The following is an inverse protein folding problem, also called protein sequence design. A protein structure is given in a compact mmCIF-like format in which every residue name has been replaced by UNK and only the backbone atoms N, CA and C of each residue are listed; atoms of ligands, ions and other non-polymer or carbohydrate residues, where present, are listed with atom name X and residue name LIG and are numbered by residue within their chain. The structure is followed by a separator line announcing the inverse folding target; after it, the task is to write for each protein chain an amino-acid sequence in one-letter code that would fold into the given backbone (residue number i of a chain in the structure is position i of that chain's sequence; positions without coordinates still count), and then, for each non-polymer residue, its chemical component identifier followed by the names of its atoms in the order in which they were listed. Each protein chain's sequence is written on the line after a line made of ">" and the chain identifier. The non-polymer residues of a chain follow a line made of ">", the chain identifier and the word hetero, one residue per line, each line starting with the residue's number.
data_IF_267961853597
#
_entry.id   IF_267961853597
#
_cell.length_a   1.000
_cell.length_b   1.000
_cell.length_c   1.000
_cell.angle_alpha   90.00
_cell.angle_beta   90.00
_cell.angle_gamma   90.00
#
_symmetry.space_group_name_H-M   'P 1'
#
loop_
_entity.id
_entity.type
_entity.pdbx_description
1 polymer ?
#
# COMPACT_ATOMS: atom_id res chain seq x y z
N UNK A 1 -11.74 -6.60 5.89
CA UNK A 1 -10.51 -6.91 6.66
C UNK A 1 -10.91 -6.28 7.68
N UNK A 2 -10.17 -6.41 9.08
CA UNK A 2 -10.06 -5.29 10.02
C UNK A 2 -8.60 -4.39 10.11
N UNK A 3 -8.35 -3.11 10.51
CA UNK A 3 -7.30 -2.68 10.83
C UNK A 3 -6.44 -3.57 12.07
N UNK A 4 -4.87 -3.76 11.46
CA UNK A 4 -4.18 -4.35 12.39
C UNK A 4 -3.53 -5.12 11.29
N UNK A 5 -4.30 -5.55 10.63
CA UNK A 5 -3.87 -7.00 10.09
C UNK A 5 -2.63 -6.92 9.35
N UNK A 6 -2.04 -7.60 9.24
CA UNK A 6 -0.75 -7.98 8.63
C UNK A 6 -1.26 -8.52 7.23
N UNK A 7 -0.73 -7.77 6.08
CA UNK A 7 -0.82 -8.39 4.78
C UNK A 7 0.37 -8.02 3.91
N UNK A 8 0.03 -9.08 2.78
CA UNK A 8 1.58 -8.59 1.54
C UNK A 8 1.21 -8.13 0.28
N UNK A 9 2.17 -7.30 -0.14
CA UNK A 9 2.29 -6.78 -1.41
C UNK A 9 2.73 -6.93 -2.37
N UNK A 10 3.04 -7.12 -3.63
CA UNK A 10 3.97 -7.66 -4.12
C UNK A 10 3.99 -6.61 -5.95
N UNK A 11 5.21 -6.36 -6.13
CA UNK A 11 5.59 -5.40 -7.53
C UNK A 11 7.13 -5.45 -8.08
N UNK A 12 7.16 -4.88 -8.93
CA UNK A 12 8.50 -4.75 -9.64
C UNK A 12 8.51 -3.29 -9.71
N UNK A 13 8.30 -2.28 -8.87
CA UNK A 13 8.17 -0.64 -8.27
C UNK A 13 9.70 -0.17 -7.97
N UNK A 14 9.86 0.59 -8.06
CA UNK A 14 11.11 1.93 -6.90
C UNK A 14 10.86 0.28 -6.09
N UNK A 15 12.51 0.05 -5.56
CA UNK A 15 13.22 -0.07 -4.39
C UNK A 15 13.55 0.90 -3.61
N UNK A 16 13.86 2.23 -4.08
CA UNK A 16 14.32 3.62 -3.33
C UNK A 16 14.31 4.70 -4.78
N UNK A 17 14.13 5.86 -4.22
CA UNK A 17 14.02 7.13 -4.55
C UNK A 17 14.52 7.12 -6.18
N UNK A 18 15.64 7.33 -6.28
CA UNK A 18 16.59 7.30 -7.47
C UNK A 18 16.88 6.24 -8.43
N UNK A 19 16.49 4.85 -7.92
CA UNK A 19 16.71 3.53 -8.89
C UNK A 19 15.90 3.25 -9.74
N UNK A 20 16.23 2.22 -10.74
CA UNK A 20 14.98 1.73 -11.51
C UNK A 20 14.10 0.84 -10.99
N UNK A 21 12.97 0.05 -11.62
CA UNK A 21 12.03 -0.83 -11.24
C UNK A 21 12.93 -2.11 -10.99
N UNK A 22 12.36 -2.82 -10.34
CA UNK A 22 13.00 -4.02 -9.68
C UNK A 22 13.19 -5.24 -11.10
N UNK A 23 14.02 -6.05 -11.40
CA UNK A 23 13.77 -6.47 -12.90
C UNK A 23 13.49 -8.19 -11.89
N UNK A 24 13.32 -7.82 -10.39
CA UNK A 24 12.87 -9.52 -9.87
C UNK A 24 11.22 -8.71 -9.27
N UNK A 25 10.33 -9.53 -9.31
CA UNK A 25 9.04 -9.73 -8.05
C UNK A 25 9.86 -9.30 -6.67
N UNK A 26 9.26 -8.25 -6.54
CA UNK A 26 9.90 -7.87 -4.40
C UNK A 26 8.28 -8.18 -4.20
N UNK A 27 8.37 -8.77 -3.01
CA UNK A 27 7.68 -8.63 -1.55
C UNK A 27 7.56 -7.79 -0.58
N UNK A 28 6.38 -7.24 0.65
CA UNK A 28 6.64 -6.39 1.27
C UNK A 28 5.71 -7.02 2.39
N UNK A 29 5.43 -6.85 3.62
CA UNK A 29 4.72 -7.14 4.99
C UNK A 29 4.09 -6.01 4.81
N UNK A 30 3.28 -5.42 4.91
CA UNK A 30 2.42 -3.76 5.04
C UNK A 30 0.97 -4.51 6.67
N UNK A 31 1.17 -3.33 7.44
CA UNK A 31 -0.33 -3.21 8.21
C UNK A 31 -1.04 -2.51 7.92
N UNK A 32 -2.66 -3.11 7.43
CA UNK A 32 -3.62 -2.52 7.31
C UNK A 32 -3.89 -1.35 8.76
N UNK A 33 -3.80 -0.28 8.35
CA UNK A 33 -3.91 1.15 9.05
C UNK A 33 -5.19 1.36 9.53
N UNK A 34 -5.71 1.58 10.45
CA UNK A 34 -6.80 2.61 10.79
C UNK A 34 -7.56 3.70 9.66
N UNK A 35 -8.82 4.32 9.11
CA UNK A 35 -8.01 5.01 7.66
C UNK A 35 -8.66 6.67 8.52
N UNK A 36 -7.82 6.69 9.66
CA UNK A 36 -7.75 8.14 10.09
C UNK A 36 -6.14 8.03 9.90
N UNK A 37 -5.18 7.07 9.69
CA UNK A 37 -3.82 7.31 9.53
C UNK A 37 -3.58 8.09 7.88
N UNK A 38 -4.64 7.86 7.14
CA UNK A 38 -5.01 8.39 5.90
C UNK A 38 -5.64 9.86 5.43
N UNK A 39 -5.95 10.64 6.49
CA UNK A 39 -6.77 11.75 6.46
C UNK A 39 -6.19 12.79 5.92
N UNK A 40 -4.47 12.95 5.90
CA UNK A 40 -4.36 13.76 4.78
C UNK A 40 -3.92 13.75 3.80
N UNK A 41 -4.44 12.83 3.27
CA UNK A 41 -4.89 12.53 1.76
C UNK A 41 -6.08 13.47 1.54
N UNK A 42 -6.16 14.40 0.82
CA UNK A 42 -7.44 14.89 0.71
C UNK A 42 -8.52 14.69 0.27
N UNK A 43 -8.07 13.38 -0.46
CA UNK A 43 -9.04 12.46 -1.68
C UNK A 43 -9.28 11.27 -1.06
N UNK A 44 -8.81 10.57 0.15
CA UNK A 44 -9.15 9.57 0.56
C UNK A 44 -10.36 9.07 1.12
N UNK A 45 -11.10 8.88 0.66
CA UNK A 45 -12.50 7.71 1.27
C UNK A 45 -12.02 6.48 1.66
N UNK A 46 -12.25 6.17 2.84
CA UNK A 46 -12.08 4.42 3.56
C UNK A 46 -13.20 3.99 2.74
N UNK A 47 -14.83 4.45 2.30
CA UNK A 47 -15.45 3.55 1.44
C UNK A 47 -14.88 2.66 0.51
N UNK A 48 -14.20 3.51 -0.21
CA UNK A 48 -13.85 2.82 -1.53
C UNK A 48 -12.16 1.97 -1.33
N UNK A 49 -11.64 3.37 -0.63
CA UNK A 49 -9.91 3.09 0.14
C UNK A 49 -9.83 2.39 1.27
N UNK A 50 -8.57 1.70 1.25
CA UNK A 50 -7.87 1.29 2.16
C UNK A 50 -6.76 2.02 2.57
N UNK A 51 -5.99 2.52 3.96
CA UNK A 51 -4.98 3.03 4.62
C UNK A 51 -3.83 1.63 4.65
N UNK A 52 -2.42 2.03 4.39
CA UNK A 52 -2.21 0.63 4.51
C UNK A 52 -0.30 1.50 4.44
N UNK A 53 -0.07 0.51 5.76
CA UNK A 53 1.81 0.93 5.85
C UNK A 53 1.99 1.68 7.48
N UNK A 54 2.46 1.46 8.29
CA UNK A 54 3.00 1.59 9.54
C UNK A 54 3.35 3.47 9.13
N UNK A 55 3.30 4.31 9.61
CA UNK A 55 4.00 5.30 9.69
C UNK A 55 5.34 5.57 10.00
N UNK A 56 5.47 4.60 11.28
CA UNK A 56 6.43 4.42 11.92
C UNK A 56 7.73 3.37 11.49
N UNK A 57 7.58 3.05 10.21
CA UNK A 57 8.00 1.90 9.45
C UNK A 57 8.46 2.74 8.55
N UNK A 58 10.10 2.34 7.32
CA UNK A 58 10.35 2.83 6.10
C UNK A 58 9.81 1.65 5.09
N UNK A 59 8.79 0.89 5.21
CA UNK A 59 8.54 0.17 4.40
C UNK A 59 7.10 0.58 3.64
N UNK A 60 7.10 0.44 2.65
CA UNK A 60 6.30 1.09 1.62
C UNK A 60 6.10 0.58 0.52
N UNK A 61 4.82 0.38 -0.46
CA UNK A 61 4.89 0.32 -2.03
C UNK A 61 5.36 1.84 -2.53
N UNK A 62 5.73 1.58 -3.82
CA UNK A 62 6.29 2.95 -4.17
C UNK A 62 5.83 3.07 -6.22
N UNK A 63 6.53 3.61 -7.05
CA UNK A 63 6.12 3.81 -8.07
C UNK A 63 6.32 2.55 -9.15
N UNK A 64 5.78 2.51 -9.67
CA UNK A 64 5.34 1.02 -10.20
C UNK A 64 5.23 -0.18 -9.79
N UNK A 65 4.57 -0.15 -8.31
CA UNK A 65 3.50 -0.84 -7.84
C UNK A 65 2.04 -1.24 -8.34
N UNK A 66 1.85 0.12 -8.74
CA UNK A 66 0.56 0.56 -8.77
C UNK A 66 0.05 -0.34 -9.93
N UNK A 67 -1.27 -0.78 -9.18
CA UNK A 67 -2.03 -2.07 -10.18
C UNK A 67 -1.88 -3.15 -8.82
N UNK A 68 -0.70 -3.38 -8.33
CA UNK A 68 -0.32 -4.86 -7.74
C UNK A 68 -1.36 -5.33 -6.56
N UNK A 69 -1.49 -6.59 -6.28
CA UNK A 69 -2.39 -6.81 -5.22
C UNK A 69 -2.23 -6.52 -3.70
N UNK A 70 -2.72 -6.31 -2.47
CA UNK A 70 -2.63 -6.19 -1.57
C UNK A 70 -3.35 -7.55 -0.69
N UNK A 71 -2.47 -8.52 -0.45
CA UNK A 71 -3.04 -9.70 0.07
C UNK A 71 -3.03 -10.00 1.62
N UNK A 72 -4.49 -9.90 1.80
CA UNK A 72 -5.08 -11.00 3.69
C UNK A 72 -4.89 -11.78 3.42
N UNK A 73 -4.85 -12.75 4.45
CA UNK A 73 -5.18 -14.00 4.51
C UNK A 73 -5.00 -14.54 2.97
N UNK A 74 -4.29 -14.60 2.12
CA UNK A 74 -4.34 -15.11 1.17
C UNK A 74 -5.83 -14.91 -0.07
N UNK A 75 -6.48 -13.26 0.27
CA UNK A 75 -7.41 -13.31 -0.31
C UNK A 75 -6.69 -11.84 -0.80
N UNK A 76 -7.11 -11.32 -1.74
CA UNK A 76 -6.93 -9.77 -2.65
C UNK A 76 -7.91 -8.96 -2.13
N UNK A 77 -7.89 -8.16 -1.07
CA UNK A 77 -8.28 -6.88 -0.43
C UNK A 77 -8.74 -5.46 -0.93
N UNK A 78 -7.16 -5.33 -1.57
CA UNK A 78 -6.86 -3.63 -2.26
C UNK A 78 -6.00 -3.74 -3.15
N UNK A 79 -5.71 -2.83 -3.74
CA UNK A 79 -4.95 -2.79 -5.29
C UNK A 79 -4.24 -1.23 -5.14
N UNK A 80 -2.90 -1.40 -4.98
CA UNK A 80 -1.86 -0.56 -5.18
C UNK A 80 -2.37 0.88 -5.57
N UNK A 81 -2.64 2.08 -5.48
CA UNK A 81 -3.10 2.88 -5.95
C UNK A 81 -2.34 4.13 -6.23
N UNK A 82 -2.06 5.37 -5.06
CA UNK A 82 -1.06 6.25 -4.80
C UNK A 82 -0.48 6.71 -3.86
N UNK A 83 0.36 6.71 -3.28
CA UNK A 83 1.15 7.40 -1.88
C UNK A 83 1.69 8.83 -1.91
N UNK A 84 2.71 9.01 -0.69
CA UNK A 84 3.65 9.95 -1.02
C UNK A 84 4.62 9.85 -2.16
N UNK A 85 4.96 11.26 -2.56
CA UNK A 85 5.90 11.22 -3.46
C UNK A 85 7.30 10.60 -3.13
N UNK A 86 7.82 10.39 -1.84
CA UNK A 86 8.56 9.70 -0.76
C UNK A 86 8.24 8.16 -0.81
N UNK A 87 8.72 7.46 -0.86
CA UNK A 87 8.28 5.60 -0.44
C UNK A 87 8.05 5.42 1.23
N UNK A 88 7.30 7.03 1.96
CA UNK A 88 6.69 6.87 2.91
C UNK A 88 5.66 6.58 3.59
N UNK A 89 5.26 5.42 4.52
CA UNK A 89 3.81 5.05 4.18
C UNK A 89 2.55 6.10 5.19
N UNK A 90 1.41 6.04 5.50
CA UNK A 90 1.02 5.10 4.74
C UNK A 90 0.57 5.39 3.13
N UNK A 91 0.46 4.45 2.53
CA UNK A 91 -0.12 4.25 1.08
C UNK A 91 -1.69 3.92 0.93
N UNK A 92 -2.10 4.92 -0.38
CA UNK A 92 -3.61 4.38 -0.30
C UNK A 92 -4.01 3.07 -1.30
N UNK A 93 -4.51 2.21 -0.99
CA UNK A 93 -5.06 1.37 -1.72
C UNK A 93 -6.53 1.28 -2.25
N UNK A 94 -7.15 0.55 -3.72
CA UNK A 94 -8.70 0.70 -3.91
C UNK A 94 -8.69 -0.83 -2.96
N UNK A 95 -9.99 0.00 -2.04
CA UNK A 95 -10.94 -1.18 -1.69
C UNK A 95 -11.87 -2.20 -2.53
N UNK A 96 -11.32 -3.71 -2.73
CA UNK A 96 -11.76 -4.74 -3.73
C UNK A 96 -13.07 -5.07 -3.47
N UNK A 97 -13.57 -4.82 -1.96
CA UNK A 97 -14.91 -5.25 -1.45
C UNK A 97 -16.50 -4.24 -1.82
N UNK A 98 -16.22 -3.70 -2.59
CA UNK A 98 -17.05 -2.29 -2.80
C UNK A 98 -17.33 -2.66 -4.25
#
# INVERSE_FOLDING_TARGET
>A
VPPGRMCRVAGWGLTEVEKSGSNTLQEVKLRLMDPQACRHFETFDHNFQLCVGNPKKAKSTFKGDSGGPLLCAGVAHGIVSYGMVIPQPPSVFTRISQ
#
